data_IF_980626515728
#
_entry.id   IF_980626515728
#
_cell.length_a   1.000
_cell.length_b   1.000
_cell.length_c   1.000
_cell.angle_alpha   90.00
_cell.angle_beta   90.00
_cell.angle_gamma   90.00
#
_symmetry.space_group_name_H-M   'P 1'
#
loop_
_entity.id
_entity.type
_entity.pdbx_description
1 polymer ?
#
# COMPACT_ATOMS: atom_id res chain seq x y z
N UNK A 1 36.07 0.33 -9.18
CA UNK A 1 34.28 0.24 -8.74
C UNK A 1 34.52 0.33 -6.95
N UNK A 2 33.68 1.21 -6.39
CA UNK A 2 33.64 1.50 -5.34
C UNK A 2 32.69 0.73 -4.77
N UNK A 3 32.65 -0.22 -3.71
CA UNK A 3 31.85 -1.03 -3.27
C UNK A 3 31.15 0.08 -1.80
N UNK A 4 29.69 0.50 -2.07
CA UNK A 4 29.55 0.67 -0.90
C UNK A 4 29.25 0.02 0.42
N UNK A 5 30.09 0.08 1.53
CA UNK A 5 29.61 -0.87 2.60
C UNK A 5 27.79 -0.38 3.26
N UNK A 6 26.72 -0.68 3.61
CA UNK A 6 26.20 -0.53 3.69
C UNK A 6 26.47 -0.91 5.18
N UNK A 7 27.06 -0.26 6.18
CA UNK A 7 27.09 -0.31 7.93
C UNK A 7 25.44 -0.43 8.21
N UNK A 8 25.51 -1.55 8.55
CA UNK A 8 23.91 -1.66 9.92
C UNK A 8 23.76 -0.70 10.92
N UNK A 9 22.19 -0.09 10.70
CA UNK A 9 22.21 1.42 11.47
C UNK A 9 21.88 0.51 13.08
N UNK A 10 22.44 1.05 13.59
CA UNK A 10 21.53 0.96 15.01
C UNK A 10 20.16 0.75 15.07
N UNK A 11 19.37 -0.18 15.40
CA UNK A 11 17.81 0.17 15.38
C UNK A 11 17.43 0.88 16.69
N UNK A 12 17.48 2.20 16.78
CA UNK A 12 16.54 2.74 17.90
C UNK A 12 15.23 2.36 17.49
N UNK A 13 14.77 1.16 18.62
CA UNK A 13 12.80 1.54 18.37
C UNK A 13 12.47 2.80 18.02
N UNK A 14 11.46 2.85 17.20
CA UNK A 14 11.04 4.23 16.18
C UNK A 14 9.74 4.27 17.52
N UNK A 15 10.05 5.78 17.67
CA UNK A 15 9.22 6.45 18.58
C UNK A 15 7.57 6.67 17.34
N UNK A 16 7.05 5.78 17.44
CA UNK A 16 5.76 5.90 16.63
C UNK A 16 5.52 7.67 16.66
N UNK A 17 5.15 8.60 15.47
CA UNK A 17 4.87 9.33 15.27
C UNK A 17 3.33 9.51 15.64
N UNK A 18 2.95 10.36 16.67
CA UNK A 18 1.58 9.97 17.40
C UNK A 18 0.89 10.98 15.93
N UNK A 19 -0.44 10.11 15.83
CA UNK A 19 -1.32 10.77 14.69
C UNK A 19 -2.27 11.61 15.37
N UNK A 20 -2.52 12.55 13.96
CA UNK A 20 -3.49 14.05 14.41
C UNK A 20 -5.02 13.04 14.72
N UNK A 21 -5.98 13.69 15.22
CA UNK A 21 -7.47 12.99 15.30
C UNK A 21 -7.82 13.10 14.00
N UNK A 22 -7.93 13.76 13.48
CA UNK A 22 -8.35 13.62 11.74
C UNK A 22 -7.63 12.62 10.96
N UNK A 23 -6.26 12.45 11.24
CA UNK A 23 -5.80 11.41 10.81
C UNK A 23 -6.07 9.85 11.13
N UNK A 24 -6.42 9.91 12.41
CA UNK A 24 -6.93 9.14 13.23
C UNK A 24 -8.31 8.42 12.27
N UNK A 25 -9.06 9.42 12.31
CA UNK A 25 -10.64 9.13 11.83
C UNK A 25 -10.34 8.95 10.26
N UNK A 26 -9.76 9.46 9.09
CA UNK A 26 -9.47 8.93 8.24
C UNK A 26 -9.11 7.95 8.06
N UNK A 27 -7.78 7.39 8.66
CA UNK A 27 -7.26 5.85 8.82
C UNK A 27 -8.54 4.60 8.88
N UNK A 28 -8.48 4.91 10.13
CA UNK A 28 -10.22 4.08 10.77
C UNK A 28 -11.50 4.24 9.53
N UNK A 29 -11.56 5.07 9.13
CA UNK A 29 -12.75 4.88 7.56
C UNK A 29 -12.81 4.45 6.71
N UNK A 30 -11.24 5.26 5.81
CA UNK A 30 -10.65 4.52 4.56
C UNK A 30 -9.85 3.62 4.46
N UNK A 31 -9.18 3.30 5.28
CA UNK A 31 -7.29 2.50 5.57
C UNK A 31 -7.73 1.26 6.37
N UNK A 32 -7.75 0.62 7.49
CA UNK A 32 -7.87 -0.14 8.38
C UNK A 32 -8.90 -1.04 7.60
N UNK A 33 -8.44 -2.04 7.65
CA UNK A 33 -8.86 -3.65 7.27
C UNK A 33 -9.94 -3.73 8.06
N UNK A 34 -11.83 -4.44 7.34
CA UNK A 34 -12.67 -4.49 8.44
C UNK A 34 -13.03 -5.52 7.57
N UNK A 35 -13.64 -6.35 8.23
CA UNK A 35 -14.50 -7.72 7.05
C UNK A 35 -15.61 -7.02 6.89
N UNK A 36 -16.77 -7.85 5.87
CA UNK A 36 -17.30 -6.99 5.30
C UNK A 36 -18.91 -6.55 6.53
N UNK A 37 -18.86 -7.38 7.53
CA UNK A 37 -19.38 -7.06 9.17
C UNK A 37 -18.96 -6.14 9.60
N UNK A 38 -17.75 -5.06 9.17
CA UNK A 38 -17.50 -4.31 9.89
C UNK A 38 -16.69 -4.34 11.13
N UNK A 39 -15.97 -5.48 11.37
CA UNK A 39 -15.24 -6.47 12.54
C UNK A 39 -13.86 -5.55 11.74
N UNK A 40 -13.24 -5.30 12.83
CA UNK A 40 -11.78 -4.64 12.66
C UNK A 40 -10.40 -5.41 12.45
N UNK A 41 -9.72 -5.63 11.31
CA UNK A 41 -8.74 -6.53 11.34
C UNK A 41 -7.34 -5.77 11.59
N UNK A 42 -7.50 -4.68 10.57
CA UNK A 42 -6.15 -4.39 11.56
C UNK A 42 -6.62 -3.48 13.03
N UNK A 43 -5.62 -4.29 14.21
CA UNK A 43 -6.30 -3.70 15.31
C UNK A 43 -5.68 -2.03 15.56
N UNK A 44 -4.62 -1.41 14.94
CA UNK A 44 -4.40 -0.40 14.57
C UNK A 44 -3.48 -0.12 13.37
N UNK A 45 -3.15 1.14 13.86
CA UNK A 45 -2.05 1.80 12.54
C UNK A 45 -1.10 0.77 12.28
N UNK A 46 -0.44 0.27 13.11
CA UNK A 46 0.77 -0.53 13.09
C UNK A 46 0.04 -1.82 12.50
N UNK A 47 -0.71 -2.31 13.08
CA UNK A 47 -1.14 -3.60 12.43
C UNK A 47 -1.62 -3.45 10.67
N UNK A 48 -1.76 -2.36 10.09
CA UNK A 48 -1.89 -1.52 8.93
C UNK A 48 -0.45 -1.49 8.11
N UNK A 49 0.37 -1.48 8.62
CA UNK A 49 1.45 -0.89 8.36
C UNK A 49 2.50 -2.71 8.26
N UNK A 50 1.99 -3.50 9.15
CA UNK A 50 2.23 -5.00 9.23
C UNK A 50 1.89 -6.00 7.88
N UNK A 51 0.33 -5.66 7.56
CA UNK A 51 0.04 -6.18 6.31
C UNK A 51 0.01 -5.52 5.36
N UNK A 52 0.84 -4.33 5.17
CA UNK A 52 1.45 -3.88 3.68
C UNK A 52 3.01 -4.00 3.66
N UNK A 53 3.13 -4.09 4.47
CA UNK A 53 4.73 -4.21 4.76
C UNK A 53 5.00 -6.48 4.44
N UNK A 54 3.83 -7.30 4.88
CA UNK A 54 3.88 -8.65 4.45
C UNK A 54 3.59 -8.68 3.03
N UNK A 55 2.55 -8.24 2.59
CA UNK A 55 2.24 -8.06 1.39
C UNK A 55 2.92 -7.55 0.37
N UNK A 56 4.19 -6.82 0.73
CA UNK A 56 4.90 -6.23 -0.42
C UNK A 56 5.85 -7.15 -0.16
N UNK A 57 6.38 -7.49 0.98
CA UNK A 57 7.59 -8.68 1.26
C UNK A 57 7.60 -9.76 0.39
N UNK A 58 6.14 -10.84 0.39
CA UNK A 58 5.76 -11.81 0.04
C UNK A 58 5.79 -12.21 -1.46
N UNK A 59 6.16 -10.76 -2.06
CA UNK A 59 6.87 -10.76 -3.82
C UNK A 59 7.79 -11.60 -4.01
N UNK A 60 8.77 -11.61 -2.46
CA UNK A 60 10.37 -11.68 -2.83
C UNK A 60 9.99 -13.60 -2.71
N UNK A 61 11.36 -14.51 -3.77
CA UNK A 61 11.03 -15.47 -3.79
C UNK A 61 11.40 -16.92 -2.98
N UNK A 62 12.18 -15.90 -1.74
CA UNK A 62 12.97 -16.60 -1.25
C UNK A 62 12.66 -16.60 0.62
N UNK A 63 11.87 -17.27 1.14
CA UNK A 63 11.66 -17.13 2.82
C UNK A 63 12.62 -15.88 3.62
N UNK A 64 13.75 -16.26 3.67
CA UNK A 64 14.64 -15.30 4.16
C UNK A 64 15.01 -14.04 3.36
N UNK A 65 14.66 -13.59 2.20
CA UNK A 65 14.55 -12.54 1.53
C UNK A 65 12.74 -12.05 2.09
N UNK A 66 11.93 -12.44 2.42
CA UNK A 66 10.77 -12.23 2.54
C UNK A 66 11.17 -11.83 3.84
N UNK A 67 11.45 -12.46 4.96
CA UNK A 67 11.65 -12.04 6.51
C UNK A 67 12.57 -10.66 6.43
N UNK A 68 13.65 -10.25 5.61
CA UNK A 68 14.17 -9.59 5.75
C UNK A 68 14.10 -8.51 4.95
N UNK A 69 13.07 -8.26 4.23
CA UNK A 69 11.86 -7.23 3.50
C UNK A 69 11.33 -6.86 4.39
N UNK A 70 10.59 -7.37 4.74
CA UNK A 70 9.29 -6.99 6.12
C UNK A 70 9.92 -6.74 7.11
N UNK A 71 10.48 -6.69 7.11
CA UNK A 71 11.16 -5.94 8.83
C UNK A 71 11.59 -4.65 8.14
N UNK A 72 12.55 -4.24 7.38
CA UNK A 72 12.59 -2.97 6.69
C UNK A 72 11.23 -2.55 6.02
N UNK A 73 10.71 -3.41 5.59
CA UNK A 73 9.17 -2.10 4.90
C UNK A 73 8.49 -1.46 6.41
N UNK A 74 8.58 -2.75 7.32
CA UNK A 74 7.86 -1.88 8.80
C UNK A 74 8.56 -0.75 9.45
N UNK A 75 9.97 -1.15 9.45
CA UNK A 75 10.68 -0.04 9.51
C UNK A 75 10.51 1.38 8.85
N UNK A 76 10.67 1.19 7.89
CA UNK A 76 10.15 2.52 6.67
C UNK A 76 8.63 2.81 6.69
N UNK A 77 7.41 2.46 7.05
CA UNK A 77 6.26 2.75 7.22
C UNK A 77 6.09 3.28 8.63
N UNK A 78 6.68 3.02 9.71
CA UNK A 78 6.92 3.33 11.10
C UNK A 78 7.39 5.08 10.70
N UNK A 79 8.32 5.48 10.02
CA UNK A 79 8.99 6.14 9.94
C UNK A 79 8.25 7.47 8.95
N UNK A 80 7.30 6.70 8.66
CA UNK A 80 6.33 7.77 7.72
C UNK A 80 6.33 7.52 6.30
N UNK A 81 7.48 6.47 5.64
CA UNK A 81 7.43 6.03 4.21
C UNK A 81 6.01 5.57 4.33
N UNK A 82 4.97 6.33 3.97
CA UNK A 82 3.79 5.69 3.77
C UNK A 82 3.14 5.95 2.15
N UNK A 83 2.62 4.22 1.55
CA UNK A 83 2.71 4.13 0.12
C UNK A 83 0.88 4.85 -0.27
N UNK A 84 0.86 5.32 -1.44
CA UNK A 84 -0.41 5.91 -1.89
C UNK A 84 -1.49 4.82 -1.16
N UNK A 85 -2.72 5.59 -1.14
CA UNK A 85 -3.92 5.16 -0.29
C UNK A 85 -4.37 3.84 -0.77
N UNK A 86 -4.59 3.40 -2.03
CA UNK A 86 -4.83 1.87 -2.45
C UNK A 86 -4.10 0.98 -2.28
N UNK A 87 -3.04 1.08 -2.12
CA UNK A 87 -1.54 0.34 -1.69
C UNK A 87 -1.79 0.05 0.07
N UNK A 88 -1.99 0.96 0.77
CA UNK A 88 -2.59 1.50 2.49
C UNK A 88 -3.68 0.51 2.40
N UNK A 89 -4.54 0.95 1.53
CA UNK A 89 -6.24 -0.03 1.86
C UNK A 89 -6.16 -1.51 1.43
N UNK A 90 -5.57 -1.59 0.52
CA UNK A 90 -5.64 -3.04 -0.46
C UNK A 90 -4.68 -4.32 -0.36
N UNK A 91 -3.51 -3.58 -0.26
CA UNK A 91 -2.38 -4.51 -0.16
C UNK A 91 -2.18 -5.75 0.98
N UNK A 92 -2.43 -6.59 1.31
CA UNK A 92 -2.68 -7.87 1.77
C UNK A 92 -3.94 -8.05 1.96
N UNK A 93 -5.03 -6.94 1.37
CA UNK A 93 -6.51 -7.50 1.55
C UNK A 93 -7.49 -8.30 1.10
N UNK A 94 -6.32 -9.29 0.09
CA UNK A 94 -7.03 -10.09 -1.15
C UNK A 94 -8.15 -10.77 -0.49
N UNK A 95 -8.25 -11.79 0.15
CA UNK A 95 -9.54 -12.49 1.21
C UNK A 95 -10.45 -11.47 1.32
N UNK A 96 -10.61 -10.49 1.95
CA UNK A 96 -11.23 -9.61 2.25
C UNK A 96 -12.27 -8.61 0.92
N UNK A 97 -11.08 -8.17 0.19
CA UNK A 97 -11.29 -7.21 -0.80
C UNK A 97 -10.77 -8.25 -2.12
N UNK A 98 -11.62 -8.98 -3.00
CA UNK A 98 -10.46 -9.98 -3.88
C UNK A 98 -10.41 -9.23 -5.21
N UNK A 99 -11.52 -8.00 -5.35
CA UNK A 99 -11.68 -7.49 -6.41
C UNK A 99 -10.94 -6.08 -6.87
N UNK A 100 -9.84 -5.74 -6.01
CA UNK A 100 -9.22 -4.13 -5.49
C UNK A 100 -8.10 -4.24 -6.25
N UNK A 101 -7.96 -3.27 -7.00
CA UNK A 101 -6.16 -2.90 -7.18
C UNK A 101 -5.56 -2.38 -5.69
N UNK A 102 -3.95 -2.54 -6.60
CA UNK A 102 -3.48 -1.67 -5.58
C UNK A 102 -2.70 -0.49 -6.58
N UNK A 103 -2.79 -0.47 -7.38
CA UNK A 103 -2.40 1.01 -8.67
C UNK A 103 -3.31 2.01 -8.42
N UNK A 104 -2.28 2.84 -7.79
CA UNK A 104 -3.34 4.40 -7.38
C UNK A 104 -3.96 4.91 -8.36
N UNK A 105 -2.52 5.32 -9.39
CA UNK A 105 -2.99 6.42 -10.58
C UNK A 105 -2.44 5.38 -11.96
N UNK A 106 -3.06 6.16 -13.11
CA UNK A 106 -2.80 5.25 -14.55
C UNK A 106 -3.00 6.53 -15.15
N UNK A 107 -1.67 6.89 -16.32
CA UNK A 107 -1.93 7.76 -16.95
C UNK A 107 -1.99 6.82 -18.65
N UNK A 108 -3.35 7.52 -19.02
CA UNK A 108 -3.80 7.23 -20.48
C UNK A 108 -3.22 7.87 -21.64
N UNK A 109 -3.41 7.35 -23.10
CA UNK A 109 -2.49 8.13 -23.90
C UNK A 109 -3.68 9.33 -24.16
N UNK A 110 -3.08 9.91 -25.64
CA UNK A 110 -3.46 11.05 -26.11
C UNK A 110 -5.43 11.08 -26.16
N UNK A 111 -6.41 11.87 -26.46
CA UNK A 111 -7.36 11.26 -26.64
C UNK A 111 -7.51 12.41 -28.39
N UNK A 112 -8.09 11.55 -29.02
CA UNK A 112 -8.33 12.05 -30.30
C UNK A 112 -9.29 12.77 -30.52
N UNK A 113 -9.45 13.92 -31.23
CA UNK A 113 -10.86 15.28 -31.37
C UNK A 113 -11.73 14.32 -32.17
N UNK A 114 -12.12 12.67 -31.99
CA UNK A 114 -13.47 12.00 -32.64
C UNK A 114 -14.09 11.43 -31.84
N UNK A 115 -15.33 11.57 -31.99
CA UNK A 115 -16.29 10.48 -30.85
C UNK A 115 -15.97 9.14 -30.47
N UNK A 116 -14.96 8.39 -32.22
CA UNK A 116 -14.49 6.99 -31.41
C UNK A 116 -13.31 7.43 -30.50
N UNK A 117 -12.67 8.51 -30.88
CA UNK A 117 -11.24 8.31 -29.75
C UNK A 117 -11.85 8.84 -28.34
N UNK A 118 -12.83 9.49 -28.02
CA UNK A 118 -13.25 9.64 -27.14
C UNK A 118 -13.95 8.71 -26.13
N UNK A 119 -14.82 7.85 -27.12
CA UNK A 119 -15.67 6.65 -26.69
C UNK A 119 -14.47 5.20 -26.48
N UNK A 120 -13.44 5.60 -26.93
CA UNK A 120 -12.32 4.58 -27.21
C UNK A 120 -11.77 4.83 -25.57
N UNK A 121 -11.23 5.83 -25.35
CA UNK A 121 -10.69 6.60 -23.97
C UNK A 121 -11.97 6.64 -22.52
N UNK A 122 -13.04 6.50 -22.60
CA UNK A 122 -14.22 6.69 -21.93
C UNK A 122 -13.98 4.83 -21.50
N UNK A 123 -13.83 3.84 -22.87
CA UNK A 123 -13.67 2.07 -22.81
C UNK A 123 -12.70 2.24 -22.07
N UNK A 124 -11.54 2.99 -22.27
CA UNK A 124 -10.16 2.30 -21.61
C UNK A 124 -10.25 2.29 -19.78
N UNK A 125 -10.93 3.80 -19.92
CA UNK A 125 -10.38 4.73 -18.68
C UNK A 125 -11.75 3.45 -17.53
N UNK A 126 -13.03 2.88 -17.91
CA UNK A 126 -13.77 1.89 -17.33
C UNK A 126 -13.21 0.37 -16.81
N UNK A 127 -11.83 0.06 -17.84
CA UNK A 127 -11.70 -1.01 -17.66
C UNK A 127 -10.33 -0.64 -16.46
N UNK A 128 -9.77 0.52 -16.50
CA UNK A 128 -9.10 0.83 -15.68
C UNK A 128 -9.22 1.20 -14.37
N UNK A 129 -10.21 1.26 -14.06
CA UNK A 129 -10.97 1.88 -12.66
C UNK A 129 -11.94 0.71 -12.17
N UNK A 130 -11.68 -0.69 -13.08
CA UNK A 130 -12.92 -1.59 -12.53
C UNK A 130 -11.37 -2.24 -11.48
#
# INVERSE_FOLDING_TARGET
>A
MSTVRLEAVKTEQPTLIPMQPASQDIWDKKYRLKTKQGEALDADIDGTYQRVARALADAEATPEKRAYWYERFVWALRRGAIPAGRITSNAGAQQHKPATSTINCTVSGTIEDSMDGILEKVHEAGLTLK
#
